data_IF_497905613279
#
_entry.id   IF_497905613279
#
_cell.length_a   1.000
_cell.length_b   1.000
_cell.length_c   1.000
_cell.angle_alpha   90.00
_cell.angle_beta   90.00
_cell.angle_gamma   90.00
#
_symmetry.space_group_name_H-M   'P 1'
#
loop_
_entity.id
_entity.type
_entity.pdbx_description
1 polymer ?
#
# COMPACT_ATOMS: atom_id res chain seq x y z
N UNK A 1 -20.36 16.65 10.99
CA UNK A 1 -21.41 17.09 11.77
C UNK A 1 -22.47 18.30 10.32
N UNK A 2 -21.13 19.39 9.84
CA UNK A 2 -22.15 20.21 8.98
C UNK A 2 -22.22 19.59 8.06
N UNK A 3 -22.19 18.56 7.44
CA UNK A 3 -22.11 17.87 6.15
C UNK A 3 -23.95 17.39 5.84
N UNK A 4 -24.06 16.48 6.87
CA UNK A 4 -25.05 15.82 7.44
C UNK A 4 -25.67 15.49 8.87
N UNK A 5 -26.54 15.35 9.04
CA UNK A 5 -27.28 15.26 10.64
C UNK A 5 -26.93 13.96 11.51
N UNK A 6 -26.34 13.11 10.83
CA UNK A 6 -25.70 11.64 11.39
C UNK A 6 -24.21 12.21 11.56
N UNK A 7 -23.33 11.29 12.61
CA UNK A 7 -22.12 11.29 13.26
C UNK A 7 -21.89 9.89 12.73
N UNK A 8 -21.20 9.36 11.82
CA UNK A 8 -21.07 8.47 11.38
C UNK A 8 -19.29 8.10 11.02
N UNK A 9 -19.04 6.52 11.23
CA UNK A 9 -17.79 6.14 10.65
C UNK A 9 -17.86 4.65 9.55
N UNK A 10 -17.09 4.28 9.24
CA UNK A 10 -17.15 3.25 7.92
C UNK A 10 -16.40 2.28 8.70
N UNK A 11 -16.58 0.71 8.15
CA UNK A 11 -16.10 -0.47 8.55
C UNK A 11 -14.87 -0.38 8.40
N UNK A 12 -13.87 0.40 7.52
CA UNK A 12 -12.60 0.24 7.11
C UNK A 12 -11.87 0.65 8.18
N UNK A 13 -12.50 2.43 8.71
CA UNK A 13 -11.59 3.52 9.41
C UNK A 13 -11.81 2.37 10.62
N UNK A 14 -13.01 2.37 11.25
CA UNK A 14 -13.48 1.47 12.55
C UNK A 14 -12.75 0.60 13.01
N UNK A 15 -11.91 -0.59 12.02
CA UNK A 15 -11.51 -1.52 11.68
C UNK A 15 -9.50 -1.33 12.24
N UNK A 16 -9.51 -0.52 11.62
CA UNK A 16 -8.16 0.83 11.75
C UNK A 16 -7.41 1.16 13.36
N UNK A 17 -8.87 1.12 14.06
CA UNK A 17 -8.55 1.42 15.42
C UNK A 17 -7.90 0.36 16.22
N UNK A 18 -7.70 -0.59 16.19
CA UNK A 18 -8.08 -2.05 16.55
C UNK A 18 -9.02 -2.23 17.94
N UNK A 19 -9.98 -1.23 17.71
CA UNK A 19 -11.23 -1.30 18.93
C UNK A 19 -12.48 -1.96 17.89
N UNK A 20 -12.45 -2.49 16.83
CA UNK A 20 -13.59 -2.63 15.99
C UNK A 20 -13.27 -4.56 15.66
N UNK A 21 -14.30 -5.39 15.96
CA UNK A 21 -14.64 -6.85 15.34
C UNK A 21 -14.58 -6.81 14.28
N UNK A 22 -13.68 -6.98 13.64
CA UNK A 22 -13.73 -6.97 11.57
C UNK A 22 -14.66 -8.60 11.85
N UNK A 23 -14.91 -9.60 12.32
CA UNK A 23 -15.91 -10.51 11.77
C UNK A 23 -17.30 -10.20 12.28
N UNK A 24 -17.82 -9.28 13.38
CA UNK A 24 -19.18 -9.22 14.20
C UNK A 24 -19.17 -7.69 13.28
N UNK A 25 -18.25 -6.92 12.21
CA UNK A 25 -18.33 -5.75 12.49
C UNK A 25 -19.47 -4.62 12.80
N UNK A 26 -18.93 -4.44 14.18
CA UNK A 26 -19.32 -3.97 15.27
C UNK A 26 -17.87 -3.68 16.59
N UNK A 27 -18.27 -2.70 17.21
CA UNK A 27 -17.18 -1.97 18.60
C UNK A 27 -17.02 -3.04 19.07
N UNK A 28 -15.76 -3.38 19.83
CA UNK A 28 -15.64 -4.89 20.30
C UNK A 28 -15.86 -4.22 22.19
N UNK A 29 -17.16 -4.16 22.52
CA UNK A 29 -17.40 -4.40 23.60
C UNK A 29 -16.39 -4.97 24.92
N UNK A 30 -15.70 -5.77 24.29
CA UNK A 30 -14.45 -6.52 25.69
C UNK A 30 -13.58 -5.60 25.44
N UNK A 31 -12.84 -4.93 23.93
CA UNK A 31 -12.10 -4.19 24.20
C UNK A 31 -12.27 -2.73 24.83
N UNK A 32 -13.50 -2.35 24.71
CA UNK A 32 -13.88 -1.12 25.37
C UNK A 32 -13.77 -0.94 26.63
N UNK A 33 -14.63 -2.08 27.10
CA UNK A 33 -14.73 -2.66 28.53
C UNK A 33 -13.44 -2.64 29.35
N UNK A 34 -12.43 -3.03 28.45
CA UNK A 34 -10.81 -3.35 28.83
C UNK A 34 -10.08 -1.52 29.22
N UNK A 35 -9.88 -1.12 28.14
CA UNK A 35 -9.69 0.42 27.70
C UNK A 35 -10.71 1.57 28.73
N UNK A 36 -11.66 1.11 29.59
CA UNK A 36 -12.53 2.23 30.14
C UNK A 36 -12.92 2.87 28.70
N UNK A 37 -13.49 2.69 27.95
CA UNK A 37 -13.80 3.62 26.75
C UNK A 37 -15.29 3.39 26.72
N UNK A 38 -16.59 4.65 27.24
CA UNK A 38 -17.83 4.41 26.83
C UNK A 38 -18.08 4.04 25.18
N UNK A 39 -19.02 3.01 24.92
CA UNK A 39 -19.47 2.49 23.77
C UNK A 39 -20.39 3.78 22.90
N UNK A 40 -20.75 4.82 23.47
CA UNK A 40 -21.74 5.56 23.44
C UNK A 40 -21.17 7.15 22.56
N UNK A 41 -19.65 6.85 22.95
CA UNK A 41 -19.11 7.99 22.39
C UNK A 41 -18.42 7.14 21.26
N UNK A 42 -18.97 6.46 20.62
CA UNK A 42 -18.39 5.61 19.34
C UNK A 42 -19.46 6.10 18.38
N UNK A 43 -18.67 6.22 16.85
CA UNK A 43 -20.22 6.33 16.02
C UNK A 43 -20.61 5.11 15.35
N UNK A 44 -22.00 5.18 14.73
CA UNK A 44 -22.33 3.80 14.09
C UNK A 44 -21.85 4.10 13.09
N UNK A 45 -21.28 2.62 12.57
CA UNK A 45 -20.60 2.15 11.50
C UNK A 45 -21.10 1.65 10.28
N UNK A 46 -20.73 2.16 9.12
CA UNK A 46 -22.52 1.57 8.17
C UNK A 46 -20.86 1.42 6.71
N UNK A 47 -21.56 0.68 5.66
CA UNK A 47 -20.91 0.40 4.29
C UNK A 47 -20.93 1.71 3.81
N UNK A 48 -19.71 1.58 2.38
CA UNK A 48 -18.88 3.01 2.07
C UNK A 48 -20.12 3.60 1.02
N UNK A 49 -21.05 2.63 0.65
CA UNK A 49 -22.14 3.16 -0.66
C UNK A 49 -23.10 3.45 0.67
N UNK A 50 -23.40 3.54 2.07
CA UNK A 50 -24.63 4.19 2.69
C UNK A 50 -25.16 5.75 2.64
N UNK A 51 -26.02 5.73 2.30
CA UNK A 51 -26.71 7.37 2.47
C UNK A 51 -27.07 7.50 3.99
N UNK A 52 -25.56 8.42 4.28
CA UNK A 52 -25.98 9.00 5.82
C UNK A 52 -26.67 10.43 5.99
N UNK A 53 -27.35 10.82 5.19
CA UNK A 53 -27.67 11.78 5.14
C UNK A 53 -28.03 13.25 4.09
N UNK A 54 -28.38 14.52 3.56
CA UNK A 54 -27.57 15.43 2.80
C UNK A 54 -27.44 16.55 3.08
N UNK A 55 -27.04 17.31 2.82
CA UNK A 55 -26.67 18.37 2.33
C UNK A 55 -27.14 19.80 3.17
N UNK A 56 -26.98 20.33 4.62
CA UNK A 56 -27.63 21.30 5.43
C UNK A 56 -27.96 22.80 4.78
N UNK A 57 -28.33 23.21 4.77
CA UNK A 57 -28.35 24.91 4.47
C UNK A 57 -26.66 25.38 4.91
N UNK A 58 -26.70 25.03 6.24
CA UNK A 58 -25.11 25.77 6.39
C UNK A 58 -24.06 25.16 5.57
N UNK A 59 -23.95 23.81 5.42
CA UNK A 59 -22.81 23.18 4.58
C UNK A 59 -23.10 23.95 2.96
N UNK A 60 -24.23 24.04 2.49
CA UNK A 60 -24.53 24.57 1.34
C UNK A 60 -23.78 25.83 1.20
N UNK A 61 -24.26 27.06 2.05
CA UNK A 61 -23.33 28.20 1.95
C UNK A 61 -22.22 28.11 2.69
N UNK A 62 -21.02 27.27 3.42
CA UNK A 62 -19.74 26.98 3.61
C UNK A 62 -18.99 26.20 2.33
N UNK A 63 -19.82 25.40 1.27
CA UNK A 63 -18.94 24.81 0.48
C UNK A 63 -19.57 24.64 -1.13
N UNK A 64 -20.37 25.78 -1.70
CA UNK A 64 -21.36 25.65 -2.59
C UNK A 64 -21.81 24.59 -3.06
N UNK A 65 -22.42 23.46 -2.09
CA UNK A 65 -23.32 22.54 -3.00
C UNK A 65 -24.71 22.71 -2.80
N UNK A 66 -25.54 22.12 -3.93
CA UNK A 66 -26.56 22.57 -3.61
C UNK A 66 -27.44 21.92 -2.01
N UNK A 67 -28.52 22.74 -1.44
CA UNK A 67 -29.15 22.54 -0.15
C UNK A 67 -29.92 20.65 -0.45
N UNK A 68 -29.88 19.66 0.21
CA UNK A 68 -30.62 18.56 -0.18
C UNK A 68 -29.49 17.58 -0.92
N UNK A 69 -28.49 17.81 -1.56
CA UNK A 69 -27.51 16.86 -1.65
C UNK A 69 -27.28 15.61 -1.39
N UNK A 70 -27.34 14.45 -1.75
CA UNK A 70 -26.99 12.92 -1.04
C UNK A 70 -25.36 12.75 -0.51
N UNK A 71 -25.62 12.76 0.79
CA UNK A 71 -24.10 12.30 1.53
C UNK A 71 -24.09 11.19 1.94
N UNK A 72 -23.19 10.22 0.99
CA UNK A 72 -22.82 8.78 1.42
C UNK A 72 -21.72 8.82 2.30
N UNK A 73 -21.30 7.51 3.14
CA UNK A 73 -20.72 7.38 4.09
C UNK A 73 -19.50 7.63 3.44
N UNK A 74 -18.80 6.75 2.72
CA UNK A 74 -17.15 6.68 2.35
C UNK A 74 -16.60 5.69 2.61
N UNK A 75 -15.45 5.89 3.24
CA UNK A 75 -14.68 4.82 3.90
C UNK A 75 -13.17 5.61 3.77
N UNK A 76 -11.96 4.60 4.44
CA UNK A 76 -10.59 4.90 4.38
C UNK A 76 -10.04 4.84 2.76
N UNK A 77 -8.88 5.89 3.01
CA UNK A 77 -8.26 5.80 1.62
C UNK A 77 -7.98 4.95 1.02
N UNK A 78 -7.58 3.87 1.66
CA UNK A 78 -6.89 2.59 1.43
C UNK A 78 -8.12 1.88 0.29
N UNK A 79 -9.09 1.73 1.21
CA UNK A 79 -10.19 1.12 0.60
C UNK A 79 -10.95 1.52 -1.01
N UNK A 80 -10.70 3.57 -0.38
CA UNK A 80 -11.29 4.09 -1.42
C UNK A 80 -9.95 3.77 -2.77
N UNK A 81 -9.00 3.83 -3.04
CA UNK A 81 -7.80 3.30 -3.84
C UNK A 81 -7.68 2.12 -4.45
N UNK A 82 -8.72 0.95 -3.46
CA UNK A 82 -8.61 -0.34 -4.09
C UNK A 82 -9.81 -0.36 -4.93
N UNK A 83 -11.17 0.44 -4.52
CA UNK A 83 -12.31 0.69 -5.70
C UNK A 83 -12.00 1.32 -7.17
N UNK A 84 -11.14 2.88 -6.45
CA UNK A 84 -10.69 3.87 -8.09
C UNK A 84 -9.56 2.62 -8.73
N UNK A 85 -9.22 1.80 -8.41
CA UNK A 85 -7.84 0.77 -8.99
C UNK A 85 -9.07 -0.11 -9.54
N UNK A 86 -10.02 -0.58 -9.28
CA UNK A 86 -10.59 -1.45 -9.89
C UNK A 86 -10.79 -2.71 -8.69
N UNK A 87 -9.91 -2.92 -7.77
CA UNK A 87 -9.77 -3.92 -6.68
C UNK A 87 -10.79 -4.51 -6.15
N UNK A 88 -11.70 -5.06 -6.12
CA UNK A 88 -12.81 -5.24 -5.58
C UNK A 88 -13.47 -6.68 -4.79
N UNK A 89 -12.83 -7.59 -5.91
CA UNK A 89 -13.12 -8.66 -5.99
C UNK A 89 -12.13 -9.21 -5.27
N UNK A 90 -12.74 -11.04 -4.42
CA UNK A 90 -11.82 -11.91 -4.00
C UNK A 90 -10.54 -12.06 -4.63
N UNK A 91 -9.55 -12.26 -4.41
CA UNK A 91 -8.33 -12.63 -5.70
C UNK A 91 -7.58 -11.78 -6.38
N UNK A 92 -8.13 -10.19 -6.36
CA UNK A 92 -7.59 -9.04 -6.96
C UNK A 92 -6.68 -8.75 -5.83
N UNK A 93 -5.38 -7.60 -6.41
CA UNK A 93 -4.86 -7.25 -5.48
C UNK A 93 -4.19 -6.22 -5.76
N UNK A 94 -3.74 -5.09 -4.80
CA UNK A 94 -2.67 -4.16 -5.14
C UNK A 94 -1.68 -4.43 -5.22
N UNK A 95 -0.36 -3.24 -6.12
CA UNK A 95 0.99 -3.06 -4.85
C UNK A 95 0.48 -1.42 -5.14
N UNK A 96 1.28 -0.91 -4.38
CA UNK A 96 1.48 0.83 -3.98
C UNK A 96 2.73 1.08 -3.68
N UNK A 97 3.35 1.85 -4.53
CA UNK A 97 4.44 2.37 -3.92
C UNK A 97 4.77 4.07 -3.97
N UNK A 98 4.34 4.14 -2.54
CA UNK A 98 4.34 6.21 -2.18
C UNK A 98 5.14 6.32 -1.19
N UNK A 99 5.47 6.91 -0.46
CA UNK A 99 6.52 7.30 0.24
C UNK A 99 7.01 5.55 1.21
N UNK A 100 5.69 5.04 1.41
CA UNK A 100 6.23 3.49 1.95
C UNK A 100 5.22 2.93 0.98
N UNK A 101 5.75 1.08 1.06
CA UNK A 101 5.11 0.09 -0.16
C UNK A 101 4.12 -0.58 0.29
N UNK A 102 2.91 -1.04 -0.21
CA UNK A 102 2.06 -2.06 0.54
C UNK A 102 1.46 -2.67 -1.09
N UNK A 103 1.16 -4.12 -0.34
CA UNK A 103 0.35 -4.99 -1.01
C UNK A 103 -0.87 -5.10 -0.43
N UNK A 104 -2.05 -5.13 -1.18
CA UNK A 104 -2.90 -5.66 -0.35
C UNK A 104 -3.65 -6.85 -1.55
N UNK A 105 -4.97 -7.77 -0.55
CA UNK A 105 -5.22 -8.50 -1.03
C UNK A 105 -6.78 -8.50 -0.70
N UNK A 106 -7.38 -7.99 -1.80
CA UNK A 106 -9.31 -8.50 -1.47
C UNK A 106 -9.63 -9.56 -0.96
N UNK A 107 -10.23 -9.82 0.28
CA UNK A 107 -10.89 -11.67 0.36
C UNK A 107 -12.08 -11.37 1.21
N UNK A 108 -12.92 -12.41 0.86
CA UNK A 108 -14.06 -12.78 1.44
C UNK A 108 -14.15 -13.34 2.89
N UNK A 109 -13.50 -13.19 3.50
CA UNK A 109 -13.09 -13.69 4.62
C UNK A 109 -12.01 -13.07 5.68
N UNK A 110 -12.26 -12.84 6.98
CA UNK A 110 -11.26 -11.72 7.91
C UNK A 110 -10.21 -13.08 7.80
N UNK A 111 -8.78 -12.70 7.72
CA UNK A 111 -7.70 -13.51 7.43
C UNK A 111 -6.85 -13.11 8.66
N UNK A 112 -6.69 -13.92 9.45
CA UNK A 112 -5.98 -14.12 11.30
C UNK A 112 -4.72 -14.56 10.71
N UNK A 113 -3.62 -13.46 10.85
CA UNK A 113 -2.11 -13.57 10.82
C UNK A 113 -1.45 -13.87 12.01
N UNK A 114 -1.13 -15.12 12.31
CA UNK A 114 -0.72 -15.96 13.84
C UNK A 114 0.72 -14.99 14.15
N UNK A 115 1.01 -14.46 13.29
CA UNK A 115 2.69 -13.81 13.18
C UNK A 115 2.91 -12.55 13.41
N UNK A 116 1.71 -11.97 13.41
CA UNK A 116 1.14 -10.45 13.50
C UNK A 116 1.74 -9.19 12.88
N UNK A 117 2.20 -10.02 11.71
CA UNK A 117 3.15 -9.16 10.47
C UNK A 117 2.30 -8.46 9.46
N UNK A 118 1.26 -8.68 9.36
CA UNK A 118 0.29 -8.37 8.81
C UNK A 118 -1.02 -7.41 9.04
N UNK A 119 -1.72 -6.42 8.11
CA UNK A 119 -2.78 -6.17 8.78
C UNK A 119 -4.38 -6.49 8.45
N UNK A 120 -5.38 -6.97 8.57
CA UNK A 120 -6.40 -7.17 8.26
C UNK A 120 -7.46 -6.56 8.57
N UNK A 121 -7.67 -5.47 7.89
CA UNK A 121 -9.38 -4.93 7.83
C UNK A 121 -10.49 -5.24 7.08
N UNK A 122 -11.55 -4.56 7.76
CA UNK A 122 -13.06 -4.44 6.49
C UNK A 122 -12.67 -4.01 5.63
N UNK A 123 -13.57 -4.50 4.57
CA UNK A 123 -13.39 -3.90 3.32
C UNK A 123 -14.92 -2.35 2.73
N UNK A 124 -15.18 -2.75 2.00
CA UNK A 124 -16.58 -1.82 1.49
C UNK A 124 -17.30 -2.23 2.50
N UNK A 125 -17.80 -3.14 2.46
CA UNK A 125 -18.96 -3.72 2.97
C UNK A 125 -18.57 -5.16 4.40
N UNK A 126 -19.74 -4.83 5.49
CA UNK A 126 -19.59 -6.37 6.73
C UNK A 126 -18.75 -7.57 5.79
N UNK A 127 -19.16 -7.46 4.39
CA UNK A 127 -18.55 -9.19 4.08
C UNK A 127 -17.57 -8.91 2.98
N UNK A 128 -16.79 -8.32 3.20
CA UNK A 128 -15.51 -7.88 2.66
C UNK A 128 -14.45 -7.50 3.53
N UNK A 129 -13.33 -7.97 3.02
CA UNK A 129 -11.71 -7.69 4.19
C UNK A 129 -10.50 -7.53 3.02
N UNK A 130 -9.84 -6.78 3.32
CA UNK A 130 -8.98 -6.32 2.56
C UNK A 130 -7.55 -7.17 4.10
N UNK A 131 -6.52 -7.70 3.32
CA UNK A 131 -5.10 -7.99 3.95
C UNK A 131 -4.09 -7.58 3.61
N UNK A 132 -3.30 -6.64 4.13
CA UNK A 132 -2.45 -6.08 3.48
C UNK A 132 -0.46 -6.35 4.58
N UNK A 133 0.15 -6.63 3.54
CA UNK A 133 1.92 -6.41 4.22
C UNK A 133 1.81 -5.11 3.50
N UNK A 134 3.08 -4.28 4.50
CA UNK A 134 3.29 -3.06 4.21
C UNK A 134 4.98 -2.99 4.60
N UNK A 135 5.49 -2.43 3.77
CA UNK A 135 6.95 -1.39 4.06
C UNK A 135 7.36 -0.13 4.46
N UNK A 136 8.11 0.09 5.45
CA UNK A 136 8.35 1.63 5.31
C UNK A 136 8.75 2.43 4.75
N UNK A 137 9.67 1.84 3.66
CA UNK A 137 10.51 2.95 2.90
C UNK A 137 10.64 2.43 1.44
N UNK A 138 9.26 2.63 0.93
CA UNK A 138 9.27 2.51 -0.34
C UNK A 138 9.67 3.64 -1.42
N UNK A 139 8.90 4.41 -2.25
CA UNK A 139 9.55 5.74 -3.27
C UNK A 139 10.38 6.44 -2.00
N UNK A 140 10.03 6.63 -0.97
CA UNK A 140 11.22 7.59 -0.02
C UNK A 140 12.75 6.82 0.03
N UNK A 141 12.68 5.31 -0.50
CA UNK A 141 13.84 5.12 -0.91
C UNK A 141 14.86 5.64 -1.94
N UNK A 142 13.98 5.64 -2.82
CA UNK A 142 14.60 6.36 -4.35
C UNK A 142 14.67 8.11 -3.98
N UNK A 143 13.39 8.36 -3.72
CA UNK A 143 13.51 10.25 -3.08
C UNK A 143 14.81 10.35 -2.02
N UNK A 144 15.06 9.51 -1.07
CA UNK A 144 16.93 10.13 -0.43
C UNK A 144 17.49 9.35 -1.14
N UNK A 145 17.81 8.60 -1.98
CA UNK A 145 18.70 7.97 -2.75
C UNK A 145 19.06 9.37 -3.92
N UNK A 146 17.68 10.06 -4.82
CA UNK A 146 17.86 10.70 -5.45
C UNK A 146 18.40 12.36 -4.53
N UNK A 147 17.96 12.46 -3.26
CA UNK A 147 18.59 14.16 -2.48
C UNK A 147 20.44 14.06 -2.38
N UNK A 148 20.70 13.02 -2.56
CA UNK A 148 21.98 12.22 -2.27
C UNK A 148 22.90 13.52 -3.67
N UNK A 149 22.28 13.30 -5.08
CA UNK A 149 22.96 13.50 -6.15
C UNK A 149 21.98 14.75 -6.47
N UNK A 150 22.99 16.11 -6.47
CA UNK A 150 22.27 17.18 -7.02
C UNK A 150 21.27 17.44 -7.97
N UNK A 151 20.32 17.80 -8.88
CA UNK A 151 20.33 17.71 -10.53
C UNK A 151 20.10 16.57 -11.39
N UNK A 152 19.27 15.82 -10.42
CA UNK A 152 19.08 14.65 -11.15
C UNK A 152 17.96 14.53 -11.08
N UNK A 153 17.11 14.49 -12.55
CA UNK A 153 15.44 14.45 -12.91
C UNK A 153 15.47 12.47 -13.01
N UNK A 154 14.03 12.91 -12.49
CA UNK A 154 13.17 11.35 -12.29
C UNK A 154 13.57 10.66 -14.17
N UNK A 155 13.33 11.36 -15.09
CA UNK A 155 13.03 11.23 -16.26
C UNK A 155 14.50 10.20 -16.84
N UNK A 156 15.38 11.13 -16.48
CA UNK A 156 16.96 10.78 -16.58
C UNK A 156 17.58 9.18 -15.95
N UNK A 157 17.29 9.39 -14.71
CA UNK A 157 17.18 8.48 -13.70
C UNK A 157 16.57 7.23 -14.31
N UNK A 158 15.25 7.24 -14.76
CA UNK A 158 14.35 5.79 -15.60
C UNK A 158 15.51 5.81 -16.32
N UNK A 159 16.22 6.70 -17.30
CA UNK A 159 16.44 6.19 -18.88
C UNK A 159 17.83 5.24 -18.61
N UNK A 160 18.69 5.52 -17.52
CA UNK A 160 19.72 5.32 -17.10
C UNK A 160 19.86 3.93 -16.61
N UNK A 161 18.63 3.49 -15.91
CA UNK A 161 18.92 3.00 -14.99
C UNK A 161 17.97 1.65 -15.85
N UNK A 162 16.84 1.71 -16.72
CA UNK A 162 16.81 0.74 -17.67
C UNK A 162 17.53 0.24 -19.08
N UNK A 163 19.29 0.65 -18.57
CA UNK A 163 20.46 0.60 -19.64
C UNK A 163 20.67 -0.69 -18.95
N UNK A 164 20.63 -0.55 -17.10
CA UNK A 164 21.44 -1.44 -16.08
C UNK A 164 20.80 -3.19 -16.22
N UNK A 165 21.88 -3.91 -16.25
CA UNK A 165 21.25 -5.20 -16.27
C UNK A 165 20.66 -6.01 -14.99
N UNK A 166 19.76 -6.17 -14.69
CA UNK A 166 19.22 -6.90 -13.75
C UNK A 166 20.10 -7.73 -12.59
N UNK A 167 19.66 -7.10 -11.33
CA UNK A 167 20.67 -7.17 -10.00
C UNK A 167 22.07 -6.31 -10.00
N UNK A 168 22.04 -5.32 -10.95
CA UNK A 168 22.48 -4.05 -10.51
C UNK A 168 24.16 -4.37 -10.20
N UNK A 169 24.62 -5.16 -11.28
CA UNK A 169 26.19 -5.63 -10.88
C UNK A 169 26.57 -6.39 -9.73
N UNK A 170 25.54 -6.69 -9.32
CA UNK A 170 25.80 -7.56 -7.95
C UNK A 170 25.64 -6.65 -6.74
N UNK A 171 25.25 -5.60 -6.71
CA UNK A 171 24.61 -4.57 -5.59
C UNK A 171 23.11 -5.42 -5.02
N UNK A 172 23.15 -5.16 -3.24
CA UNK A 172 21.96 -5.07 -2.76
C UNK A 172 21.55 -4.01 -2.10
N UNK A 173 20.67 -3.66 -1.80
CA UNK A 173 19.99 -2.92 -1.20
C UNK A 173 19.35 -3.12 0.03
N UNK A 174 19.14 -2.60 1.27
CA UNK A 174 18.20 -3.12 2.29
C UNK A 174 17.47 -2.04 2.27
N UNK A 175 15.79 -1.71 2.19
CA UNK A 175 15.21 -0.51 2.15
C UNK A 175 14.84 -0.16 3.56
N UNK A 176 15.76 -0.51 4.44
CA UNK A 176 15.10 -0.01 5.88
C UNK A 176 15.55 0.86 6.86
N UNK A 177 15.53 2.26 6.02
CA UNK A 177 15.65 3.58 6.72
C UNK A 177 15.31 3.95 7.57
N UNK A 178 13.55 3.53 8.12
CA UNK A 178 12.91 4.35 8.97
C UNK A 178 12.74 2.79 9.37
N UNK A 179 13.41 2.13 9.51
CA UNK A 179 12.86 0.35 10.08
C UNK A 179 12.10 -0.37 9.59
N UNK A 180 11.33 -1.58 9.94
CA UNK A 180 10.57 -2.15 8.90
C UNK A 180 9.14 -2.18 10.02
N UNK A 181 7.93 -2.91 8.53
CA UNK A 181 6.99 -3.41 9.33
C UNK A 181 6.56 -4.82 8.72
N UNK A 182 5.91 -5.44 7.66
CA UNK A 182 6.07 -6.49 7.31
C UNK A 182 7.52 -7.17 6.33
N UNK A 183 8.21 -8.18 6.50
CA UNK A 183 7.45 -9.03 7.61
C UNK A 183 8.25 -8.86 9.09
N UNK A 184 9.19 -8.22 9.10
CA UNK A 184 10.18 -7.84 10.27
C UNK A 184 10.10 -7.53 11.57
N UNK A 185 8.69 -6.20 11.42
CA UNK A 185 8.34 -5.77 12.51
C UNK A 185 9.32 -5.05 13.99
N UNK A 186 10.27 -4.72 12.97
CA UNK A 186 11.66 -3.83 13.80
C UNK A 186 12.03 -2.52 13.66
N UNK A 187 11.48 -1.41 14.11
CA UNK A 187 11.51 -0.30 14.46
C UNK A 187 13.35 0.31 13.91
N UNK A 188 14.02 -0.65 14.52
CA UNK A 188 15.54 -0.48 14.75
C UNK A 188 16.90 -0.95 13.52
N UNK A 189 15.53 -1.30 12.49
CA UNK A 189 16.50 -1.48 11.20
C UNK A 189 16.81 -0.39 10.41
N UNK A 190 17.98 -0.43 9.30
CA UNK A 190 18.73 0.96 9.04
C UNK A 190 19.09 0.24 7.25
N UNK A 191 18.73 1.28 6.37
CA UNK A 191 19.12 0.80 4.79
C UNK A 191 20.49 0.79 4.89
N UNK A 192 21.45 -0.01 4.11
CA UNK A 192 22.16 -0.34 3.49
C UNK A 192 22.66 -1.53 2.09
N UNK A 193 23.88 -0.88 1.93
CA UNK A 193 23.88 -1.44 0.63
C UNK A 193 25.27 -2.27 0.79
N UNK A 194 25.12 -3.25 0.35
CA UNK A 194 26.25 -4.39 0.09
C UNK A 194 26.38 -4.88 -1.51
N UNK A 195 28.13 -5.11 -1.81
CA UNK A 195 28.75 -5.04 -2.90
C UNK A 195 29.05 -4.46 -3.90
N UNK A 196 29.43 -2.82 -2.93
CA UNK A 196 30.21 -1.87 -3.80
C UNK A 196 31.47 -2.54 -4.40
N UNK A 197 31.61 -2.00 -5.36
CA UNK A 197 33.13 -1.30 -6.10
C UNK A 197 33.55 -0.30 -6.58
N UNK A 198 34.82 -0.22 -6.84
CA UNK A 198 35.07 1.31 -7.57
C UNK A 198 34.38 1.56 -8.85
N UNK A 199 33.80 0.43 -9.74
CA UNK A 199 33.00 0.66 -10.58
C UNK A 199 31.71 0.99 -10.73
N UNK A 200 30.97 1.35 -9.38
CA UNK A 200 29.56 1.54 -9.15
C UNK A 200 29.68 2.65 -9.41
N UNK A 201 28.70 2.92 -10.55
CA UNK A 201 27.84 4.54 -10.67
C UNK A 201 26.78 4.15 -9.64
N UNK A 202 26.33 5.88 -9.71
CA UNK A 202 25.10 6.42 -9.01
C UNK A 202 23.43 5.78 -9.78
N UNK A 203 23.65 5.23 -11.00
CA UNK A 203 22.35 4.96 -11.88
C UNK A 203 22.60 3.18 -11.42
N UNK A 204 23.57 2.31 -10.94
CA UNK A 204 23.74 0.80 -10.28
C UNK A 204 23.39 1.53 -8.96
N UNK A 205 23.55 2.33 -8.43
CA UNK A 205 22.89 1.91 -7.19
C UNK A 205 21.45 2.62 -6.85
N UNK A 206 21.09 3.27 -7.78
CA UNK A 206 19.50 4.15 -7.81
C UNK A 206 18.79 2.53 -8.36
N UNK A 207 19.49 1.79 -9.17
CA UNK A 207 18.67 0.38 -9.81
C UNK A 207 18.95 -0.03 -8.68
N UNK A 208 19.58 -0.31 -7.64
CA UNK A 208 19.73 -1.61 -6.41
C UNK A 208 18.91 -0.69 -5.57
N UNK A 209 18.33 -0.14 -5.51
CA UNK A 209 17.23 1.29 -4.67
C UNK A 209 15.66 0.45 -5.03
N UNK A 210 15.42 0.57 -6.17
CA UNK A 210 14.04 0.32 -6.92
C UNK A 210 14.36 -1.40 -6.84
N UNK A 211 15.12 -1.96 -7.00
CA UNK A 211 15.33 -3.88 -6.85
C UNK A 211 15.18 -4.05 -5.70
N UNK A 212 15.87 -3.69 -4.64
CA UNK A 212 15.99 -3.98 -3.03
C UNK A 212 14.28 -3.17 -2.86
N UNK A 213 13.80 -2.38 -2.39
CA UNK A 213 12.02 -2.20 -2.38
C UNK A 213 11.20 -3.07 -2.99
N UNK A 214 11.46 -3.77 -4.22
CA UNK A 214 10.76 -4.60 -4.89
C UNK A 214 11.14 -5.71 -4.07
N UNK A 215 12.56 -6.39 -3.75
CA UNK A 215 12.36 -7.57 -3.08
C UNK A 215 11.79 -7.46 -1.48
N UNK A 216 11.58 -5.99 -0.69
CA UNK A 216 10.81 -6.04 0.48
C UNK A 216 9.33 -6.41 0.21
N UNK A 217 8.99 -5.43 -0.93
CA UNK A 217 7.25 -6.29 -1.16
C UNK A 217 7.27 -7.00 -2.03
N UNK A 218 8.00 -7.81 -2.22
CA UNK A 218 7.90 -9.11 -2.56
C UNK A 218 7.90 -10.41 -1.20
N UNK A 219 8.50 -10.34 0.13
CA UNK A 219 8.63 -10.41 1.10
C UNK A 219 7.31 -10.16 1.45
N UNK A 220 6.60 -8.95 1.71
CA UNK A 220 4.93 -8.87 1.87
C UNK A 220 4.14 -9.76 0.77
N UNK A 221 4.52 -10.09 0.14
CA UNK A 221 3.84 -10.79 -0.58
C UNK A 221 3.73 -12.26 -0.51
N UNK A 222 5.23 -12.71 -0.14
CA UNK A 222 5.20 -14.03 0.19
C UNK A 222 4.46 -14.29 1.89
N UNK A 223 4.59 -13.64 2.37
CA UNK A 223 3.93 -13.25 3.97
C UNK A 223 2.41 -14.30 3.49
N UNK A 224 1.81 -13.18 2.64
CA UNK A 224 0.28 -13.07 1.87
C UNK A 224 -0.24 -14.34 1.32
N UNK A 225 0.77 -14.51 0.15
CA UNK A 225 0.46 -16.01 -0.15
C UNK A 225 0.98 -17.43 0.98
N UNK A 226 1.26 -17.27 2.22
CA UNK A 226 1.69 -17.90 3.12
C UNK A 226 0.42 -18.20 3.59
N UNK A 227 -0.66 -16.98 4.08
CA UNK A 227 -1.71 -16.73 4.39
C UNK A 227 -2.82 -17.59 3.30
N UNK A 228 -2.65 -18.13 2.27
CA UNK A 228 -3.18 -18.79 1.29
C UNK A 228 -3.67 -17.65 0.53
N UNK A 229 -3.23 -16.25 0.27
CA UNK A 229 -3.90 -15.67 -0.52
C UNK A 229 -3.08 -15.75 -1.46
N UNK A 230 -4.10 -15.43 -2.96
CA UNK A 230 -3.34 -15.45 -4.54
C UNK A 230 -3.99 -14.46 -5.19
N UNK A 231 -3.02 -13.71 -6.28
CA UNK A 231 -3.67 -12.91 -7.35
C UNK A 231 -2.90 -13.56 -8.81
N UNK A 232 -3.63 -13.35 -10.00
CA UNK A 232 -3.12 -14.10 -10.97
C UNK A 232 -2.54 -12.64 -11.47
N UNK A 233 -2.64 -11.07 -11.19
CA UNK A 233 -1.86 -9.78 -11.52
C UNK A 233 -1.94 -8.82 -10.62
N UNK A 234 -1.48 -8.25 -10.58
CA UNK A 234 -1.45 -6.72 -9.23
C UNK A 234 -1.58 -5.51 -10.37
N UNK A 235 -2.46 -5.04 -9.99
CA UNK A 235 -2.59 -3.57 -9.95
C UNK A 235 -1.81 -2.46 -9.45
N UNK A 236 -1.13 -1.91 -10.13
CA UNK A 236 -0.15 -0.73 -9.62
C UNK A 236 -0.27 0.38 -9.63
N UNK A 237 0.17 1.08 -8.37
CA UNK A 237 -0.70 2.44 -8.13
C UNK A 237 0.52 3.37 -7.25
N UNK A 238 0.67 4.30 -7.05
CA UNK A 238 1.39 5.39 -6.10
C UNK A 238 2.24 6.31 -7.55
N UNK A 239 3.72 6.50 -6.78
CA UNK A 239 4.57 7.49 -7.40
C UNK A 239 5.41 6.14 -8.36
N UNK A 240 5.57 5.22 -7.87
CA UNK A 240 6.28 3.78 -8.21
C UNK A 240 5.61 3.50 -9.79
N UNK A 241 4.76 3.45 -9.49
CA UNK A 241 3.93 3.19 -11.07
C UNK A 241 4.05 4.14 -12.34
N UNK A 242 4.54 5.61 -12.09
CA UNK A 242 5.33 6.16 -12.87
C UNK A 242 6.79 6.32 -13.70
N UNK A 243 7.18 4.81 -13.33
CA UNK A 243 8.84 4.60 -13.68
C UNK A 243 8.31 3.42 -14.13
N UNK A 244 8.45 3.70 -15.71
CA UNK A 244 8.56 1.87 -16.54
C UNK A 244 9.19 1.05 -15.91
N UNK A 245 10.73 1.10 -15.90
CA UNK A 245 11.74 0.46 -15.71
C UNK A 245 11.36 -0.22 -14.00
N UNK A 246 11.02 0.80 -12.95
CA UNK A 246 10.53 -0.05 -12.06
C UNK A 246 9.27 -1.24 -11.43
N UNK A 247 8.32 -0.60 -12.78
CA UNK A 247 7.44 -1.82 -13.00
C UNK A 247 7.46 -2.61 -13.66
N UNK A 248 8.54 -2.59 -14.45
CA UNK A 248 9.37 -3.91 -15.39
C UNK A 248 10.04 -4.91 -14.11
N UNK A 249 11.21 -4.35 -13.07
CA UNK A 249 11.81 -4.55 -11.91
C UNK A 249 10.45 -5.64 -11.14
N UNK A 250 9.76 -4.93 -10.58
CA UNK A 250 8.33 -5.29 -10.03
C UNK A 250 8.15 -6.87 -10.91
N UNK A 251 7.52 -6.53 -12.12
CA UNK A 251 6.92 -7.55 -12.63
C UNK A 251 8.22 -8.89 -12.64
N UNK A 252 9.32 -8.56 -12.66
CA UNK A 252 10.10 -9.50 -13.11
C UNK A 252 10.55 -10.39 -11.26
N UNK A 253 10.10 -9.75 -10.16
CA UNK A 253 10.88 -9.85 -8.87
C UNK A 253 9.64 -10.81 -8.24
N UNK A 254 8.18 -10.02 -9.03
CA UNK A 254 7.37 -10.59 -8.23
C UNK A 254 6.78 -12.35 -9.12
N UNK A 255 7.00 -12.04 -10.41
CA UNK A 255 6.60 -12.78 -11.15
C UNK A 255 5.66 -13.44 -11.17
N UNK A 256 4.57 -12.10 -11.64
CA UNK A 256 3.07 -11.64 -11.32
C UNK A 256 3.17 -10.35 -12.58
N UNK A 257 2.02 -10.05 -13.67
CA UNK A 257 1.76 -9.63 -14.67
C UNK A 257 1.51 -7.85 -14.03
N UNK A 258 1.81 -6.48 -14.18
CA UNK A 258 1.79 -5.47 -13.48
C UNK A 258 0.41 -4.47 -14.27
N UNK A 259 -0.44 -4.41 -14.18
CA UNK A 259 -1.63 -2.87 -14.94
C UNK A 259 -1.50 -1.80 -13.63
N UNK A 260 -1.37 -1.29 -14.77
CA UNK A 260 -1.15 0.48 -14.20
C UNK A 260 -2.78 1.05 -14.53
N UNK A 261 -3.16 1.65 -13.62
CA UNK A 261 -4.44 2.42 -13.73
C UNK A 261 -4.25 4.15 -14.51
N UNK A 262 -5.06 4.17 -15.25
CA UNK A 262 -5.00 5.26 -15.90
C UNK A 262 -5.67 6.55 -15.43
N UNK A 263 -5.84 6.42 -13.61
CA UNK A 263 -6.67 7.47 -13.37
C UNK A 263 -5.34 7.26 -11.89
N UNK A 264 -4.95 8.59 -11.83
CA UNK A 264 -3.92 9.23 -11.25
C UNK A 264 -4.45 9.14 -9.20
N UNK A 265 -5.37 9.82 -9.22
CA UNK A 265 -6.19 9.65 -8.02
C UNK A 265 -7.38 8.69 -7.46
N UNK A 266 -6.72 7.99 -7.70
CA UNK A 266 -7.91 6.55 -7.40
C UNK A 266 -8.53 6.73 -5.94
N UNK A 267 -8.07 6.99 -5.36
CA UNK A 267 -9.08 7.12 -3.98
C UNK A 267 -10.20 8.07 -3.79
N UNK A 268 -10.34 9.46 -4.92
CA UNK A 268 -11.12 9.90 -5.69
C UNK A 268 -12.14 9.75 -6.06
N UNK A 269 -11.59 9.02 -7.66
CA UNK A 269 -12.44 7.93 -8.22
C UNK A 269 -13.38 6.72 -7.51
N UNK A 270 -12.36 5.95 -6.35
CA UNK A 270 -13.21 5.30 -5.51
C UNK A 270 -14.34 5.92 -4.85
N UNK A 271 -13.85 7.05 -4.21
CA UNK A 271 -15.22 7.76 -3.60
C UNK A 271 -16.38 8.28 -4.47
N UNK A 272 -15.99 8.70 -5.23
CA UNK A 272 -17.28 9.10 -6.42
C UNK A 272 -17.95 7.60 -7.32
N UNK A 273 -17.08 6.71 -7.17
CA UNK A 273 -17.96 5.51 -7.64
C UNK A 273 -18.47 4.92 -6.25
N UNK A 274 -18.42 5.03 -4.85
CA UNK A 274 -19.10 4.89 -3.79
C UNK A 274 -20.28 5.78 -3.22
N UNK A 275 -20.39 6.84 -3.76
CA UNK A 275 -21.30 7.96 -3.92
C UNK A 275 -22.45 7.43 -4.70
N UNK A 276 -21.75 7.08 -6.00
CA UNK A 276 -22.61 7.07 -7.49
C UNK A 276 -23.45 5.62 -6.74
N UNK A 277 -22.73 4.69 -6.38
CA UNK A 277 -23.82 3.55 -6.18
C UNK A 277 -24.79 4.06 -4.99
N UNK A 278 -24.40 4.73 -3.59
CA UNK A 278 -25.52 5.30 -2.55
C UNK A 278 -26.81 6.30 -3.24
N UNK A 279 -25.90 7.30 -4.14
CA UNK A 279 -27.01 7.86 -5.13
C UNK A 279 -27.99 6.79 -6.32
N UNK A 280 -27.65 5.54 -6.17
CA UNK A 280 -28.70 4.57 -7.13
C UNK A 280 -28.13 4.70 -8.71
N UNK A 281 -26.85 6.02 -8.84
CA UNK A 281 -26.47 5.74 -10.42
C UNK A 281 -25.78 4.26 -11.02
N UNK A 282 -25.20 3.56 -9.75
CA UNK A 282 -24.55 2.41 -10.03
C UNK A 282 -25.69 1.39 -9.41
N UNK A 283 -25.50 -0.05 -9.73
CA UNK A 283 -26.36 -0.60 -9.01
C UNK A 283 -25.30 -1.80 -7.70
N UNK A 284 -24.01 -1.55 -8.12
CA UNK A 284 -23.01 -2.27 -7.18
C UNK A 284 -21.73 -1.46 -7.25
N UNK A 285 -20.82 -1.78 -6.60
CA UNK A 285 -19.21 -0.89 -6.76
C UNK A 285 -19.06 -1.56 -7.92
N UNK A 286 -19.01 -3.11 -8.13
CA UNK A 286 -18.38 -3.61 -9.66
C UNK A 286 -18.61 -3.15 -10.62
N UNK A 287 -20.56 -2.61 -10.85
CA UNK A 287 -21.01 -2.38 -11.90
C UNK A 287 -20.11 -0.39 -11.73
N UNK A 288 -20.37 0.03 -11.02
CA UNK A 288 -19.23 1.23 -10.90
C UNK A 288 -17.42 1.68 -11.45
N UNK A 289 -16.97 0.01 -11.05
CA UNK A 289 -15.54 0.24 -11.59
C UNK A 289 -15.70 -0.34 -12.83
N UNK A 290 -17.21 -1.13 -13.72
CA UNK A 290 -16.68 -1.64 -14.79
C UNK A 290 -17.01 -0.65 -15.75
N UNK A 291 -17.63 0.58 -15.54
CA UNK A 291 -18.39 1.93 -15.98
C UNK A 291 -16.85 3.02 -15.69
N UNK A 292 -16.14 3.25 -14.64
CA UNK A 292 -15.69 4.66 -14.47
C UNK A 292 -13.47 3.83 -14.82
N UNK A 293 -13.54 2.79 -14.23
CA UNK A 293 -12.16 2.68 -13.94
C UNK A 293 -11.85 2.08 -15.90
N UNK A 294 -10.70 2.58 -15.39
CA UNK A 294 -9.92 2.33 -16.56
C UNK A 294 -7.96 2.04 -16.13
N UNK A 295 -7.72 0.92 -16.98
CA UNK A 295 -6.17 0.73 -17.07
C UNK A 295 -5.27 1.51 -18.33
N UNK A 296 -4.08 1.75 -18.20
CA UNK A 296 -3.44 2.22 -19.55
C UNK A 296 -3.32 0.69 -20.19
N UNK A 297 -2.91 0.66 -21.72
CA UNK A 297 -2.68 0.16 -22.39
C UNK A 297 -1.43 -1.23 -22.18
N UNK A 298 -0.47 0.04 -21.73
CA UNK A 298 0.69 -0.92 -21.35
C UNK A 298 0.40 -1.84 -20.19
N UNK A 299 0.93 -3.22 -19.91
CA UNK A 299 0.80 -4.42 -19.16
C UNK A 299 2.53 -4.73 -19.22
N UNK A 300 3.23 -4.83 -17.82
CA UNK A 300 4.27 -4.92 -17.59
C UNK A 300 4.42 -6.81 -17.16
N UNK A 301 4.63 -7.37 -18.39
CA UNK A 301 4.69 -8.92 -18.38
C UNK A 301 6.19 -9.34 -17.45
N UNK A 302 6.08 -10.47 -16.63
CA UNK A 302 7.25 -10.82 -16.21
C UNK A 302 8.82 -11.69 -17.00
N UNK A 303 9.16 -11.26 -17.34
CA UNK A 303 10.43 -12.15 -17.68
C UNK A 303 11.02 -13.40 -16.94
N UNK A 304 11.00 -14.44 -17.67
CA UNK A 304 10.96 -15.51 -17.18
C UNK A 304 12.80 -15.71 -16.99
N UNK A 305 13.84 -15.27 -17.75
CA UNK A 305 14.94 -15.13 -17.12
C UNK A 305 15.60 -14.22 -16.65
N UNK A 306 14.71 -13.02 -16.47
CA UNK A 306 15.30 -11.82 -15.22
C UNK A 306 14.24 -12.17 -13.66
N UNK A 307 13.03 -13.29 -14.08
CA UNK A 307 12.79 -13.86 -12.61
C UNK A 307 13.60 -14.85 -11.94
N UNK A 308 14.28 -15.52 -12.57
CA UNK A 308 15.03 -16.92 -12.34
C UNK A 308 16.24 -15.99 -12.06
N UNK A 309 17.32 -15.27 -12.34
CA UNK A 309 18.42 -14.07 -11.64
C UNK A 309 17.94 -13.27 -10.64
N UNK A 310 16.58 -13.06 -10.48
CA UNK A 310 16.15 -11.86 -9.60
C UNK A 310 16.02 -12.99 -8.46
N UNK A 311 15.87 -14.12 -8.89
CA UNK A 311 15.76 -14.97 -7.40
C UNK A 311 16.67 -15.70 -7.02
N UNK A 312 17.95 -15.75 -7.57
CA UNK A 312 18.92 -16.03 -6.82
C UNK A 312 19.08 -14.03 -5.86
N UNK A 313 19.13 -13.30 -6.55
CA UNK A 313 19.22 -11.97 -5.77
C UNK A 313 18.16 -11.50 -4.42
N UNK A 314 17.32 -12.42 -4.66
CA UNK A 314 16.42 -12.00 -3.78
C UNK A 314 17.06 -12.79 -2.64
N UNK A 315 17.31 -14.39 -2.66
CA UNK A 315 18.13 -15.51 -1.73
C UNK A 315 18.96 -14.29 -1.20
N UNK A 316 20.07 -13.71 -2.32
CA UNK A 316 20.98 -12.82 -1.37
C UNK A 316 20.68 -11.59 -0.47
N UNK A 317 19.95 -11.09 -1.07
CA UNK A 317 19.29 -9.88 -0.08
C UNK A 317 18.45 -10.73 1.03
N UNK A 318 17.90 -11.36 1.58
CA UNK A 318 17.68 -12.00 2.92
C UNK A 318 18.81 -12.47 3.53
N UNK A 319 20.01 -13.28 2.97
CA UNK A 319 21.02 -13.59 3.22
C UNK A 319 22.07 -12.23 3.99
N UNK A 320 21.74 -11.06 3.21
CA UNK A 320 22.28 -10.11 3.74
C UNK A 320 21.72 -9.31 4.42
N UNK A 321 20.48 -9.48 4.81
CA UNK A 321 19.83 -9.18 5.89
C UNK A 321 19.51 -10.05 6.98
N UNK A 322 19.86 -11.21 6.96
CA UNK A 322 20.14 -12.07 8.08
C UNK A 322 21.45 -12.11 9.06
N UNK A 323 22.64 -11.40 7.77
CA UNK A 323 23.64 -11.37 8.15
C UNK A 323 23.94 -9.82 8.76
N UNK A 324 23.25 -9.27 8.39
CA UNK A 324 23.66 -7.64 9.14
C UNK A 324 22.52 -7.23 10.00
N UNK A 325 21.44 -7.86 10.08
CA UNK A 325 20.50 -7.32 11.48
C UNK A 325 21.03 -7.00 12.86
N UNK A 326 22.23 -7.90 13.25
CA UNK A 326 22.77 -7.42 14.67
C UNK A 326 23.40 -6.05 13.91
N UNK A 327 23.85 -5.52 13.30
CA UNK A 327 24.78 -4.72 13.06
C UNK A 327 23.84 -3.31 12.85
N UNK A 328 22.60 -3.50 12.00
CA UNK A 328 21.75 -2.52 11.72
C UNK A 328 21.10 -2.22 13.08
N UNK A 329 20.80 -3.01 14.49
CA UNK A 329 20.18 -2.57 15.34
C UNK A 329 21.03 -1.56 16.59
N UNK A 330 22.18 -2.42 16.61
CA UNK A 330 23.64 -1.51 17.49
C UNK A 330 23.31 -0.48 16.83
N UNK A 331 23.46 0.07 15.55
CA UNK A 331 23.92 1.08 15.11
C UNK A 331 22.65 1.93 15.28
N UNK A 332 21.20 1.63 15.10
CA UNK A 332 20.47 2.57 15.86
C UNK A 332 20.58 3.05 16.80
N UNK A 333 20.77 1.85 17.54
CA UNK A 333 20.80 2.18 19.58
C UNK A 333 21.64 3.11 19.65
N UNK A 334 23.33 3.27 19.13
CA UNK A 334 23.86 4.32 19.42
C UNK A 334 23.69 5.38 18.59
N UNK A 335 23.11 5.55 17.28
CA UNK A 335 22.64 6.78 17.02
C UNK A 335 21.55 7.15 17.80
N UNK A 336 20.85 6.89 18.78
CA UNK A 336 19.74 7.47 19.86
C UNK A 336 20.90 7.86 21.04
N UNK A 337 21.55 7.04 21.23
CA UNK A 337 22.57 7.45 22.13
C UNK A 337 23.20 8.65 22.17
N UNK A 338 23.12 8.83 20.88
CA UNK A 338 24.39 10.20 20.52
C UNK A 338 23.36 11.63 20.13
N UNK A 339 22.19 11.32 20.38
CA UNK A 339 21.43 12.38 19.77
C UNK A 339 21.17 13.01 18.35
N UNK A 340 21.76 12.07 17.73
CA UNK A 340 21.49 12.00 16.02
C UNK A 340 20.33 12.20 15.57
N UNK A 341 19.60 10.95 16.52
CA UNK A 341 18.08 10.38 15.80
C UNK A 341 17.05 11.51 16.37
N UNK A 342 15.89 11.96 16.18
CA UNK A 342 15.11 12.57 16.53
C UNK A 342 13.57 11.78 16.69
#
# INVERSE_FOLDING_TARGET
LKRSDRITSDYSDASATLAFDIKQGSWSREILQRLDVPEEILPECYATTEPIGRVTRAAAEATGLAVGTLVVNGGGDQIMQAIGAGAVNPGMATVNIGSSGQVCFQCDRPIANPRLNTNTFCGFSKERWITMGATMSAGLSLAWFNSLFPHTDYEELNREVAKIRPGSGGLVFLPYLNGERTPHVNPNLRGMFVGMNPETDRYQLARAVMEGVAFSLRECLEVCWDLGLTTSELIASGGGARSAPWLQIQADVYNLPLRVSAVEEQAGLGAAIAAGVGAGIFKSINEGCQAAVKYKEEMYLPSKVNHELYTEYYQLFKEAFSATRGVMERAAQLGRATGVYY
#
